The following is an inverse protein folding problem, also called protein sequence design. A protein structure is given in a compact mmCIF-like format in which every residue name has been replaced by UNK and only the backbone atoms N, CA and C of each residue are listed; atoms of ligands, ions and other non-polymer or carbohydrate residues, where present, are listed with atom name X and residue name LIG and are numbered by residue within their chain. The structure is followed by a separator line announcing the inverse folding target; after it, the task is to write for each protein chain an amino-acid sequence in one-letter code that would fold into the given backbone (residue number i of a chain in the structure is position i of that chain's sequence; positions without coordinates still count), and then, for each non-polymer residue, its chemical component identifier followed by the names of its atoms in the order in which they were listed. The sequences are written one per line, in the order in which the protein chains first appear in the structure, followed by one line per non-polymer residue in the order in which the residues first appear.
data_IF_578558917254
#
_entry.id   IF_578558917254
#
_cell.length_a   1.000
_cell.length_b   1.000
_cell.length_c   1.000
_cell.angle_alpha   90.00
_cell.angle_beta   90.00
_cell.angle_gamma   90.00
#
_symmetry.space_group_name_H-M   'P 1'
#
loop_
_entity.id
_entity.type
_entity.pdbx_description
1 polymer ?
#
# COMPACT_ATOMS: atom_id res chain seq x y z
N UNK A 1 27.43 17.44 -6.39
CA UNK A 1 27.32 16.98 -4.28
C UNK A 1 25.80 16.38 -5.26
N UNK A 2 26.26 14.91 -4.84
CA UNK A 2 24.91 13.79 -4.36
C UNK A 2 24.27 14.30 -3.27
N UNK A 3 23.58 15.48 -4.12
CA UNK A 3 22.47 15.75 -2.62
C UNK A 3 21.42 14.53 -2.37
N UNK A 4 22.11 13.18 -1.52
CA UNK A 4 20.70 12.40 -0.30
C UNK A 4 19.77 13.17 0.17
N UNK A 5 18.26 12.60 -0.70
CA UNK A 5 17.23 13.03 0.06
C UNK A 5 17.54 12.69 2.05
N UNK A 6 16.76 14.20 2.67
CA UNK A 6 16.71 13.61 4.18
C UNK A 6 15.74 12.75 3.96
N UNK A 7 16.30 12.33 5.42
CA UNK A 7 15.03 11.48 5.96
C UNK A 7 13.97 11.61 6.18
N UNK A 8 13.75 12.65 6.36
CA UNK A 8 12.04 13.13 6.37
C UNK A 8 11.69 12.99 4.90
N UNK A 9 12.51 13.38 3.98
CA UNK A 9 11.71 13.58 2.55
C UNK A 9 11.79 12.56 2.14
N UNK A 10 12.51 10.89 2.40
CA UNK A 10 12.32 9.46 2.13
C UNK A 10 11.16 9.30 2.65
N UNK A 11 10.99 9.74 3.91
CA UNK A 11 9.92 8.87 4.37
C UNK A 11 8.02 9.47 4.22
N UNK A 12 8.64 10.87 3.73
CA UNK A 12 7.15 11.67 2.78
C UNK A 12 7.05 10.39 1.75
N UNK A 13 8.03 10.10 1.23
CA UNK A 13 7.94 9.60 -0.57
C UNK A 13 7.48 8.59 0.21
N UNK A 14 7.88 7.42 0.81
CA UNK A 14 7.86 5.73 1.34
C UNK A 14 6.19 6.16 1.17
N UNK A 15 5.84 7.10 2.29
CA UNK A 15 4.10 7.10 2.61
C UNK A 15 3.40 7.42 1.42
N UNK A 16 4.12 8.42 0.42
CA UNK A 16 3.17 7.94 -0.60
C UNK A 16 3.21 7.52 -1.67
N UNK A 17 4.44 6.78 -1.97
CA UNK A 17 4.28 4.77 -2.56
C UNK A 17 3.40 4.12 -2.14
N UNK A 18 3.41 3.94 -0.83
CA UNK A 18 2.38 3.36 -0.03
C UNK A 18 0.47 3.56 -0.34
N UNK A 19 0.29 4.57 -0.95
CA UNK A 19 -0.95 5.61 -1.16
C UNK A 19 -0.92 4.72 -2.64
N UNK A 20 0.20 4.69 -3.39
CA UNK A 20 0.18 4.03 -4.39
C UNK A 20 -0.27 2.26 -5.00
N UNK A 21 0.81 1.85 -4.22
CA UNK A 21 0.25 0.33 -3.80
C UNK A 21 -1.24 0.39 -3.36
N UNK A 22 -1.47 1.13 -2.48
CA UNK A 22 -3.10 0.81 -1.61
C UNK A 22 -4.21 1.24 -2.98
N UNK A 23 -3.32 2.14 -3.63
CA UNK A 23 -4.57 2.29 -4.79
C UNK A 23 -4.76 1.04 -6.01
N UNK A 24 -3.48 0.62 -6.08
CA UNK A 24 -3.19 -0.97 -7.23
C UNK A 24 -4.55 -1.90 -6.50
N UNK A 25 -4.14 -2.13 -5.36
CA UNK A 25 -5.11 -2.50 -4.44
C UNK A 25 -6.52 -2.71 -4.33
N UNK A 26 -6.70 -1.57 -4.16
CA UNK A 26 -8.34 -1.04 -4.74
C UNK A 26 -8.75 -0.94 -5.47
N UNK A 27 -7.87 -1.05 -6.52
CA UNK A 27 -8.49 -1.28 -8.49
C UNK A 27 -8.12 -2.66 -8.38
N UNK A 28 -8.56 -3.36 -8.08
CA UNK A 28 -7.68 -4.60 -7.90
C UNK A 28 -8.25 -6.17 -9.23
N UNK A 29 -9.24 -5.15 -10.11
CA UNK A 29 -9.63 -6.28 -11.58
C UNK A 29 -8.21 -5.79 -12.22
N UNK A 30 -8.06 -3.90 -12.87
CA UNK A 30 -6.80 -4.05 -13.68
C UNK A 30 -5.80 -4.36 -13.34
N UNK A 31 -5.23 -4.13 -12.06
CA UNK A 31 -3.91 -4.41 -11.44
C UNK A 31 -3.53 -5.83 -11.39
N UNK A 32 -4.70 -6.71 -10.74
CA UNK A 32 -4.59 -7.76 -11.20
C UNK A 32 -4.30 -8.49 -12.55
N UNK A 33 -5.08 -8.33 -13.62
CA UNK A 33 -4.74 -8.61 -15.24
C UNK A 33 -3.41 -8.10 -15.76
N UNK A 34 -2.70 -7.06 -15.14
CA UNK A 34 -1.68 -6.32 -15.14
C UNK A 34 -0.23 -7.32 -14.94
N UNK A 35 -0.46 -7.57 -13.60
CA UNK A 35 0.34 -8.19 -12.52
C UNK A 35 0.98 -9.47 -12.45
N UNK A 36 -0.92 -10.39 -12.37
CA UNK A 36 -1.22 -11.19 -12.46
C UNK A 36 -1.14 -11.74 -10.68
N UNK A 37 -1.19 -12.72 -9.88
CA UNK A 37 -1.42 -13.20 -8.47
C UNK A 37 -0.42 -12.68 -7.43
N UNK A 38 0.93 -13.38 -8.16
CA UNK A 38 1.94 -13.54 -7.23
C UNK A 38 2.13 -12.01 -7.12
N UNK A 39 2.59 -11.14 -7.71
CA UNK A 39 2.71 -9.69 -7.87
C UNK A 39 1.74 -9.04 -7.31
N UNK A 40 0.55 -8.61 -7.53
CA UNK A 40 -0.12 -8.48 -7.10
C UNK A 40 -0.21 -8.59 -5.27
N UNK A 41 -0.19 -10.25 -4.86
CA UNK A 41 0.30 -10.27 -3.68
C UNK A 41 1.03 -9.47 -2.86
N UNK A 42 2.23 -9.27 -3.67
CA UNK A 42 3.34 -9.08 -3.22
C UNK A 42 3.86 -7.79 -2.81
N UNK A 43 2.44 -6.66 -3.46
CA UNK A 43 3.23 -5.38 -3.80
C UNK A 43 3.01 -4.19 -3.19
N UNK A 44 2.56 -4.77 -1.47
CA UNK A 44 2.87 -3.51 -0.24
C UNK A 44 4.68 -4.17 0.38
N UNK A 45 4.64 -5.70 0.14
CA UNK A 45 6.12 -6.07 1.03
C UNK A 45 7.21 -5.46 0.18
N UNK A 46 7.13 -4.92 -1.16
CA UNK A 46 8.40 -3.98 -1.10
C UNK A 46 8.58 -3.05 -0.75
N UNK A 47 7.68 -2.61 -0.16
CA UNK A 47 7.83 -1.38 1.32
C UNK A 47 7.78 -1.77 2.72
N UNK A 48 7.25 -2.78 3.13
CA UNK A 48 7.17 -3.57 4.45
C UNK A 48 7.80 -4.84 4.10
N UNK A 49 9.34 -4.99 4.02
CA UNK A 49 9.61 -6.45 3.71
C UNK A 49 9.81 -7.70 4.74
N UNK A 50 9.36 -6.77 6.12
CA UNK A 50 9.82 -7.43 7.40
C UNK A 50 8.81 -7.48 8.13
N UNK A 51 7.54 -7.08 7.58
CA UNK A 51 6.54 -7.37 8.47
C UNK A 51 5.88 -8.68 9.08
N UNK A 52 5.26 -8.33 10.58
CA UNK A 52 4.62 -7.26 11.07
C UNK A 52 5.97 -6.14 11.49
N UNK A 53 7.16 -6.33 10.90
CA UNK A 53 7.86 -4.79 11.63
C UNK A 53 7.87 -4.17 10.71
N UNK A 54 7.34 -2.73 10.84
CA UNK A 54 7.21 -1.81 9.89
C UNK A 54 8.56 -0.92 9.81
N UNK A 55 9.16 -0.84 9.01
CA UNK A 55 10.39 0.69 8.52
C UNK A 55 9.94 1.60 9.60
N UNK A 56 11.37 2.20 9.86
CA UNK A 56 10.90 3.58 10.49
C UNK A 56 10.43 4.76 9.52
N UNK A 57 8.95 5.48 10.09
CA UNK A 57 8.56 6.37 9.51
C UNK A 57 7.88 7.49 10.06
N UNK A 58 8.49 8.69 10.04
CA UNK A 58 7.77 9.49 11.06
C UNK A 58 6.42 10.24 10.40
N UNK A 59 6.33 10.08 9.28
CA UNK A 59 5.03 10.68 9.10
C UNK A 59 3.95 10.00 8.41
N UNK A 60 4.03 8.29 8.72
CA UNK A 60 2.70 7.54 8.51
C UNK A 60 2.17 7.47 10.11
N UNK A 61 1.20 7.81 10.80
CA UNK A 61 0.53 7.94 11.77
C UNK A 61 0.42 6.70 12.35
N UNK A 62 -0.07 5.83 13.61
CA UNK A 62 -0.52 5.03 14.12
C UNK A 62 -2.17 4.61 13.33
N UNK A 63 -2.77 5.37 13.01
CA UNK A 63 -3.61 5.19 12.33
C UNK A 63 -4.06 4.57 10.91
N UNK A 64 -2.72 4.97 10.59
CA UNK A 64 -2.58 4.74 9.21
C UNK A 64 -1.53 3.44 9.21
N UNK A 65 -1.05 3.36 10.24
CA UNK A 65 -0.03 1.69 10.47
C UNK A 65 -1.05 0.78 10.57
N UNK A 66 -2.09 1.44 11.53
CA UNK A 66 -3.41 -0.04 12.33
C UNK A 66 -3.85 -0.10 10.72
N UNK A 67 -4.36 0.75 9.43
CA UNK A 67 -4.83 0.30 8.42
C UNK A 67 -4.24 -0.63 7.32
N UNK A 68 -2.93 -0.17 6.97
CA UNK A 68 -1.95 -0.68 6.18
C UNK A 68 -2.38 -2.41 6.82
N UNK A 69 -1.67 -2.65 8.46
CA UNK A 69 -1.67 -4.08 9.00
C UNK A 69 -2.40 -4.58 8.64
N UNK A 70 -3.47 -4.33 8.80
CA UNK A 70 -5.34 -5.16 7.78
C UNK A 70 -4.80 -5.69 6.51
N UNK A 71 -4.80 -4.57 5.86
CA UNK A 71 -4.25 -5.00 4.43
C UNK A 71 -3.29 -6.00 4.57
N UNK A 72 -2.11 -5.87 5.16
CA UNK A 72 -1.07 -6.45 4.84
C UNK A 72 -0.83 -7.94 5.59
N UNK A 73 -2.03 -8.38 6.50
CA UNK A 73 -2.39 -9.66 6.80
C UNK A 73 -3.56 -10.11 6.06
N UNK A 74 -3.87 -9.66 5.73
CA UNK A 74 -5.08 -10.54 4.28
C UNK A 74 -4.43 -10.90 3.16
N UNK A 75 -3.45 -10.07 2.74
CA UNK A 75 -2.05 -10.24 1.81
C UNK A 75 -1.23 -11.65 2.47
N UNK A 76 -1.21 -11.61 3.43
CA UNK A 76 -0.08 -12.66 4.02
C UNK A 76 -1.45 -14.05 4.23
N UNK A 77 -2.40 -13.88 4.50
CA UNK A 77 -3.79 -15.23 4.76
C UNK A 77 -3.68 -15.36 3.05
N UNK A 78 -4.19 -14.48 2.15
CA UNK A 78 -3.85 -14.97 0.77
C UNK A 78 -2.70 -15.78 0.17
N UNK A 79 -1.47 -15.50 0.61
CA UNK A 79 -0.57 -16.05 0.15
C UNK A 79 -0.05 -16.74 0.55
N UNK A 80 -0.54 -17.59 1.67
CA UNK A 80 -0.66 -18.94 2.68
C UNK A 80 -2.13 -19.92 1.81
N UNK A 81 -2.85 -19.57 1.45
CA UNK A 81 -4.02 -19.72 0.62
C UNK A 81 -3.66 -20.64 -0.47
N UNK A 82 -2.77 -21.67 -0.79
CA UNK A 82 -2.56 -22.60 -2.29
C UNK A 82 -3.62 -22.56 -2.74
N UNK A 83 -4.78 -22.98 -2.03
CA UNK A 83 -5.93 -23.45 -3.22
C UNK A 83 -6.27 -22.70 -3.50
N UNK A 84 -6.67 -21.14 -3.03
CA UNK A 84 -7.07 -20.25 -3.67
C UNK A 84 -6.48 -19.60 -5.15
N UNK A 85 -5.27 -19.71 -5.02
CA UNK A 85 -3.81 -19.23 -5.68
C UNK A 85 -3.24 -20.18 -6.91
N UNK A 86 -4.27 -21.28 -7.11
CA UNK A 86 -4.30 -22.42 -8.06
C UNK A 86 -4.30 -21.64 -9.91
N UNK A 87 -4.95 -20.85 -9.98
CA UNK A 87 -5.37 -20.22 -10.99
C UNK A 87 -6.03 -18.97 -10.43
N UNK A 88 -5.92 -17.67 -11.63
CA UNK A 88 -6.14 -16.30 -11.55
C UNK A 88 -8.18 -16.65 -11.05
N UNK A 89 -8.92 -17.48 -11.96
CA UNK A 89 -10.03 -17.52 -11.75
C UNK A 89 -10.60 -18.11 -10.30
N UNK A 90 -9.45 -19.13 -9.71
CA UNK A 90 -9.73 -19.65 -8.38
C UNK A 90 -9.55 -18.12 -7.86
N UNK A 91 -8.45 -17.90 -7.92
CA UNK A 91 -8.46 -16.29 -6.89
C UNK A 91 -9.38 -15.18 -7.01
N UNK A 92 -10.07 -15.36 -7.96
CA UNK A 92 -10.95 -14.14 -8.10
C UNK A 92 -12.49 -14.98 -7.23
N UNK A 93 -13.21 -15.94 -7.61
CA UNK A 93 -13.98 -16.95 -7.15
C UNK A 93 -13.46 -17.64 -5.86
N UNK A 94 -12.40 -17.25 -4.96
CA UNK A 94 -12.31 -17.43 -3.50
C UNK A 94 -12.80 -15.72 -2.93
N UNK A 95 -12.83 -14.94 -3.48
CA UNK A 95 -13.30 -13.60 -2.73
C UNK A 95 -12.02 -12.65 -2.20
N UNK A 96 -10.96 -13.63 -2.18
CA UNK A 96 -9.60 -12.62 -1.66
C UNK A 96 -9.33 -11.02 -2.62
N UNK A 97 -9.59 -11.04 -4.18
CA UNK A 97 -9.52 -9.95 -4.35
C UNK A 97 -10.53 -8.56 -3.60
N UNK A 98 -11.32 -8.99 -3.16
CA UNK A 98 -12.71 -7.98 -2.57
C UNK A 98 -12.27 -7.87 -1.52
N UNK A 99 -11.91 -8.43 -0.87
CA UNK A 99 -11.55 -8.50 0.46
C UNK A 99 -10.17 -7.52 0.91
N UNK A 100 -9.52 -7.80 -0.23
CA UNK A 100 -8.16 -7.04 -0.12
C UNK A 100 -8.69 -5.71 -0.20
N UNK A 101 -9.39 -5.83 -1.54
CA UNK A 101 -9.45 -4.17 -2.02
C UNK A 101 -10.48 -3.32 -0.90
N UNK A 102 -11.48 -3.70 0.06
CA UNK A 102 -12.52 -3.26 0.56
C UNK A 102 -11.17 -2.75 1.86
N UNK A 103 -10.30 -3.38 2.41
CA UNK A 103 -8.91 -3.05 3.53
C UNK A 103 -8.29 -2.11 2.63
N UNK A 104 -7.49 -2.07 1.62
CA UNK A 104 -6.95 -1.24 0.80
C UNK A 104 -7.83 0.34 0.42
N UNK A 105 -8.92 0.22 0.25
CA UNK A 105 -9.99 1.22 -0.08
C UNK A 105 -9.87 2.09 1.28
N UNK A 106 -10.09 1.45 2.39
CA UNK A 106 -10.49 1.57 4.27
C UNK A 106 -9.12 2.59 4.18
N UNK A 107 -7.67 2.21 3.99
CA UNK A 107 -6.30 2.47 4.33
C UNK A 107 -6.51 3.71 3.28
N UNK A 108 -6.46 3.56 2.11
CA UNK A 108 -6.48 4.58 1.22
C UNK A 108 -7.03 5.77 1.50
N UNK A 109 -7.97 5.57 1.74
CA UNK A 109 -9.22 6.70 2.21
C UNK A 109 -8.20 7.47 3.48
N UNK A 110 -8.03 6.72 4.45
CA UNK A 110 -7.17 7.64 5.53
C UNK A 110 -5.73 7.81 5.45
N UNK A 111 -5.45 7.57 4.36
CA UNK A 111 -3.91 8.82 3.79
C UNK A 111 -4.14 9.80 3.28
N UNK A 112 -5.11 9.40 2.20
CA UNK A 112 -5.93 10.74 1.41
C UNK A 112 -6.70 11.81 2.64
N UNK A 113 -7.21 11.38 3.49
CA UNK A 113 -7.47 12.46 3.73
C UNK A 113 -6.63 13.04 4.89
N UNK A 114 -5.91 12.81 4.95
CA UNK A 114 -4.55 14.09 5.17
C UNK A 114 -3.72 14.40 4.20
N UNK A 115 -4.33 13.84 2.86
CA UNK A 115 -3.32 14.58 1.98
C UNK A 115 -1.62 13.82 1.05
N UNK A 116 -1.49 14.24 0.38
CA UNK A 116 0.05 13.86 -0.43
C UNK A 116 1.13 15.10 -0.20
N UNK A 117 2.16 14.53 0.12
CA UNK A 117 3.40 14.91 0.90
C UNK A 117 4.08 15.44 -0.25
N UNK A 118 4.47 16.31 -0.59
CA UNK A 118 5.81 16.83 -1.71
C UNK A 118 6.87 15.98 -1.82
N UNK A 119 7.13 15.61 -3.13
CA UNK A 119 8.17 14.78 -3.41
C UNK A 119 9.58 15.76 -3.20
N UNK A 120 9.67 16.92 -3.00
CA UNK A 120 10.73 17.83 -3.47
C UNK A 120 10.87 18.43 -2.27
N UNK A 121 9.80 18.76 -1.21
CA UNK A 121 10.37 19.51 0.01
C UNK A 121 9.85 18.84 0.75
N UNK A 122 10.51 19.00 2.28
CA UNK A 122 10.03 18.77 3.12
C UNK A 122 8.55 19.64 4.10
N UNK A 123 7.85 18.71 4.84
CA UNK A 123 6.44 19.22 5.11
C UNK A 123 6.46 18.58 6.49
N UNK A 124 5.40 19.60 7.27
CA UNK A 124 5.11 19.27 8.57
C UNK A 124 3.74 18.27 8.26
N UNK A 125 3.17 18.63 7.31
CA UNK A 125 1.82 17.93 7.10
C UNK A 125 2.00 18.00 5.89
N UNK A 126 1.20 17.16 5.08
CA UNK A 126 0.63 17.18 3.90
C UNK A 126 -0.07 18.52 3.08
N UNK A 127 0.69 19.03 1.77
CA UNK A 127 0.18 19.48 1.27
C UNK A 127 -0.91 19.67 -0.45
N UNK A 128 -0.65 18.38 -0.35
CA UNK A 128 -0.75 18.25 -1.80
C UNK A 128 -2.43 17.75 -1.65
N UNK A 129 -3.09 18.53 -2.13
CA UNK A 129 -4.67 18.27 -2.27
C UNK A 129 -4.32 17.82 -3.86
N UNK A 130 -4.64 16.88 -4.70
CA UNK A 130 -4.53 16.70 -6.18
C UNK A 130 -4.63 17.85 -6.60
N UNK A 131 -3.45 18.18 -7.95
CA UNK A 131 -3.66 19.04 -8.75
C UNK A 131 -5.79 18.61 -9.50
N UNK A 132 -6.46 19.47 -9.54
CA UNK A 132 -7.65 19.05 -10.56
C UNK A 132 -7.24 18.22 -11.68
#
# INVERSE_FOLDING_TARGET
MTDNPSDRLLSQRYRNRMMEELFCLADWEDTLSLLGIDEYLQILFDWVPDYPTFPPNEVITEKEKIALSKTLDLLNEAISDKSARADMDSFIRSGWPQRIASTAQTALFLFESRGRFSEKLEEIEPSGHEYS
#
